data_IF_280358382567
#
_entry.id   IF_280358382567
#
_cell.length_a   1.000
_cell.length_b   1.000
_cell.length_c   1.000
_cell.angle_alpha   90.00
_cell.angle_beta   90.00
_cell.angle_gamma   90.00
#
_symmetry.space_group_name_H-M   'P 1'
#
loop_
_entity.id
_entity.type
_entity.pdbx_description
1 polymer ?
#
# COMPACT_ATOMS: atom_id res chain seq x y z
N UNK A 1 -23.89 -47.13 10.65
CA UNK A 1 -23.16 -45.64 11.67
C UNK A 1 -23.32 -44.71 10.94
N UNK A 2 -24.51 -43.38 10.86
CA UNK A 2 -23.93 -42.32 9.80
C UNK A 2 -23.15 -41.48 10.54
N UNK A 3 -21.84 -41.44 9.82
CA UNK A 3 -21.29 -40.08 9.82
C UNK A 3 -21.69 -38.84 9.33
N UNK A 4 -21.85 -38.24 9.75
CA UNK A 4 -22.50 -36.97 10.31
C UNK A 4 -21.33 -36.52 9.90
N UNK A 5 -20.81 -35.60 8.34
CA UNK A 5 -19.62 -34.51 8.58
C UNK A 5 -20.17 -33.12 8.54
N UNK A 6 -19.83 -32.65 9.95
CA UNK A 6 -19.63 -31.41 10.70
C UNK A 6 -19.91 -29.96 10.21
N UNK A 7 -18.95 -30.52 8.95
CA UNK A 7 -18.68 -29.24 7.78
C UNK A 7 -19.67 -29.04 7.11
N UNK A 8 -20.07 -27.66 6.63
CA UNK A 8 -20.54 -27.13 5.74
C UNK A 8 -20.27 -27.01 4.70
N UNK A 9 -21.47 -27.95 3.72
CA UNK A 9 -20.53 -27.84 2.18
C UNK A 9 -21.53 -27.01 1.37
N UNK A 10 -20.83 -25.64 0.14
CA UNK A 10 -21.77 -24.64 -0.68
C UNK A 10 -22.87 -26.12 -1.14
N UNK A 11 -24.01 -25.33 -1.42
CA UNK A 11 -25.03 -26.06 -2.03
C UNK A 11 -24.66 -26.08 -3.75
N UNK A 12 -25.06 -27.04 -4.16
CA UNK A 12 -25.08 -27.56 -5.43
C UNK A 12 -25.55 -26.69 -6.45
N UNK A 13 -24.95 -26.02 -7.66
CA UNK A 13 -25.32 -25.05 -8.32
C UNK A 13 -24.64 -23.32 -8.58
N UNK A 14 -25.36 -22.82 -9.24
CA UNK A 14 -25.03 -21.63 -9.25
C UNK A 14 -25.48 -20.64 -8.10
N UNK A 15 -24.51 -19.83 -7.34
CA UNK A 15 -25.02 -19.30 -6.02
C UNK A 15 -25.27 -17.51 -6.40
N UNK A 16 -26.36 -17.24 -5.58
CA UNK A 16 -26.62 -15.63 -5.97
C UNK A 16 -26.63 -14.83 -4.84
N UNK A 17 -26.14 -14.01 -4.25
CA UNK A 17 -26.31 -13.32 -3.25
C UNK A 17 -26.59 -11.67 -3.50
N UNK A 18 -27.78 -11.06 -2.22
CA UNK A 18 -27.88 -10.00 -2.82
C UNK A 18 -27.21 -8.70 -2.66
N UNK A 19 -27.45 -7.49 -2.86
CA UNK A 19 -26.95 -6.39 -3.19
C UNK A 19 -26.58 -6.34 -1.18
N UNK A 20 -27.19 -6.03 -0.44
CA UNK A 20 -26.88 -6.21 1.15
C UNK A 20 -26.07 -7.14 1.54
N UNK A 21 -26.34 -8.09 0.82
CA UNK A 21 -25.15 -9.11 1.58
C UNK A 21 -23.72 -9.45 0.96
N UNK A 22 -23.83 -8.03 -0.82
CA UNK A 22 -22.42 -8.16 -0.77
C UNK A 22 -21.66 -6.76 -0.26
N UNK A 23 -22.51 -6.01 0.18
CA UNK A 23 -22.06 -4.67 1.24
C UNK A 23 -21.77 -5.04 2.25
N UNK A 24 -22.60 -6.48 3.20
CA UNK A 24 -22.07 -6.59 4.72
C UNK A 24 -21.13 -7.45 4.69
N UNK A 25 -20.62 -8.27 3.49
CA UNK A 25 -19.68 -9.11 3.25
C UNK A 25 -18.39 -7.99 3.35
N UNK A 26 -18.37 -6.96 2.69
CA UNK A 26 -17.09 -6.19 1.73
C UNK A 26 -16.70 -5.62 3.40
N UNK A 27 -17.87 -4.78 4.11
CA UNK A 27 -17.54 -4.54 5.13
C UNK A 27 -16.85 -5.49 6.63
N UNK A 28 -17.44 -6.64 6.50
CA UNK A 28 -16.72 -7.60 7.45
C UNK A 28 -15.35 -8.05 6.41
N UNK A 29 -14.87 -8.20 5.52
CA UNK A 29 -13.92 -8.88 5.34
C UNK A 29 -13.14 -7.02 5.54
N UNK A 30 -13.34 -5.96 5.13
CA UNK A 30 -12.43 -5.00 5.68
C UNK A 30 -12.39 -4.46 6.99
N UNK A 31 -13.54 -5.21 8.05
CA UNK A 31 -12.97 -5.20 9.70
C UNK A 31 -12.22 -6.39 9.54
N UNK A 32 -12.28 -7.62 9.51
CA UNK A 32 -11.27 -8.65 9.77
C UNK A 32 -9.95 -8.55 8.85
N UNK A 33 -9.83 -7.50 8.13
CA UNK A 33 -8.70 -7.10 7.30
C UNK A 33 -7.59 -5.90 8.20
N UNK A 34 -8.64 -5.28 9.05
CA UNK A 34 -8.15 -3.80 10.04
C UNK A 34 -8.08 -4.88 11.14
N UNK A 35 -9.09 -4.87 11.58
CA UNK A 35 -9.05 -5.21 13.42
C UNK A 35 -8.82 -7.01 14.33
N UNK A 36 -9.18 -7.82 13.17
CA UNK A 36 -8.99 -9.27 13.48
C UNK A 36 -7.15 -9.17 13.46
N UNK A 37 -7.22 -10.36 14.43
CA UNK A 37 -5.57 -10.70 14.71
C UNK A 37 -5.52 -12.04 15.49
N UNK A 38 -5.15 -13.38 14.60
CA UNK A 38 -4.85 -14.78 15.23
C UNK A 38 -3.45 -14.84 15.34
N UNK A 39 -2.36 -14.21 15.06
CA UNK A 39 -1.21 -14.49 15.43
C UNK A 39 -0.54 -13.46 16.55
N UNK A 40 -0.26 -14.00 17.55
CA UNK A 40 0.25 -12.94 18.79
C UNK A 40 1.62 -13.67 19.03
N UNK A 41 2.79 -12.94 19.33
CA UNK A 41 3.99 -13.22 19.68
C UNK A 41 4.29 -12.80 20.96
N UNK A 42 4.66 -14.10 22.32
CA UNK A 42 5.06 -13.74 23.45
C UNK A 42 6.76 -12.97 23.33
N UNK A 43 7.08 -13.07 22.28
CA UNK A 43 9.10 -12.60 22.09
C UNK A 43 8.93 -11.09 21.95
N UNK A 44 7.69 -10.80 21.28
CA UNK A 44 7.56 -9.32 20.88
C UNK A 44 6.84 -8.62 21.41
N UNK A 45 6.68 -8.19 22.70
CA UNK A 45 5.23 -7.25 23.39
C UNK A 45 4.58 -6.01 22.54
N UNK A 46 3.17 -6.51 22.04
CA UNK A 46 2.50 -5.77 21.29
C UNK A 46 2.41 -6.15 19.87
N UNK A 47 3.40 -6.84 19.52
CA UNK A 47 2.84 -7.80 18.08
C UNK A 47 1.54 -8.33 18.05
N UNK A 48 0.67 -7.97 16.71
CA UNK A 48 -0.48 -8.57 16.28
C UNK A 48 -0.17 -8.47 14.86
N UNK A 49 -0.44 -9.78 14.45
CA UNK A 49 -0.58 -10.41 12.97
C UNK A 49 -1.73 -11.07 12.60
N UNK A 50 -1.64 -11.19 11.13
CA UNK A 50 -2.65 -12.44 10.95
C UNK A 50 -2.02 -13.68 10.33
N UNK A 51 -2.31 -15.07 10.57
CA UNK A 51 -1.82 -16.01 10.37
C UNK A 51 -2.24 -16.44 8.54
N UNK A 52 -0.70 -16.84 7.89
CA UNK A 52 -1.40 -17.64 6.35
C UNK A 52 -2.58 -18.11 6.22
N UNK A 53 -3.24 -18.51 7.12
CA UNK A 53 -4.38 -19.00 7.33
C UNK A 53 -5.92 -18.17 6.48
N UNK A 54 -5.22 -17.34 7.66
CA UNK A 54 -6.72 -15.79 8.08
C UNK A 54 -6.28 -14.82 6.46
N UNK A 55 -5.23 -14.92 6.16
CA UNK A 55 -4.71 -14.08 4.83
C UNK A 55 -5.44 -14.50 3.45
N UNK A 56 -5.04 -16.44 3.56
CA UNK A 56 -5.43 -16.78 2.34
C UNK A 56 -7.51 -16.58 2.34
N UNK A 57 -7.93 -16.79 3.84
CA UNK A 57 -9.06 -16.62 3.35
C UNK A 57 -9.61 -15.45 2.83
N UNK A 58 -9.01 -14.04 3.55
CA UNK A 58 -9.27 -12.47 3.24
C UNK A 58 -9.52 -12.90 1.72
N UNK A 59 -8.16 -13.49 1.09
CA UNK A 59 -7.64 -12.90 -0.18
C UNK A 59 -8.84 -13.22 -1.17
N UNK A 60 -9.73 -14.80 -0.70
CA UNK A 60 -10.54 -15.77 -1.59
C UNK A 60 -11.57 -14.71 -1.72
N UNK A 61 -11.88 -14.03 -0.49
CA UNK A 61 -13.33 -13.57 -0.16
C UNK A 61 -12.77 -11.91 -0.53
N UNK A 62 -11.79 -11.31 -0.64
CA UNK A 62 -11.53 -10.00 -1.50
C UNK A 62 -11.87 -10.50 -2.97
N UNK A 63 -10.74 -11.69 -4.07
CA UNK A 63 -11.53 -12.04 -5.13
C UNK A 63 -12.85 -12.28 -5.39
N UNK A 64 -13.68 -13.00 -4.15
CA UNK A 64 -15.25 -13.09 -4.57
C UNK A 64 -15.64 -11.52 -4.75
N UNK A 65 -15.25 -10.60 -3.77
CA UNK A 65 -15.89 -9.49 -3.71
C UNK A 65 -15.88 -8.81 -4.94
N UNK A 66 -14.56 -8.31 -5.84
CA UNK A 66 -14.08 -8.26 -6.97
C UNK A 66 -15.16 -8.36 -7.91
N UNK A 67 -15.71 -9.35 -7.99
CA UNK A 67 -16.32 -9.88 -8.73
C UNK A 67 -17.96 -9.45 -8.55
N UNK A 68 -18.44 -9.12 -7.57
CA UNK A 68 -19.91 -8.74 -7.10
C UNK A 68 -20.00 -7.40 -6.53
N UNK A 69 -18.95 -6.45 -6.65
CA UNK A 69 -18.81 -5.35 -5.92
C UNK A 69 -18.70 -4.10 -7.07
N UNK A 70 -19.57 -3.53 -7.74
CA UNK A 70 -18.96 -2.27 -7.91
C UNK A 70 -18.14 -1.50 -7.54
N UNK A 71 -16.90 -1.68 -7.00
CA UNK A 71 -16.25 -0.63 -6.59
C UNK A 71 -16.00 1.20 -7.77
N UNK A 72 -16.23 1.40 -6.98
CA UNK A 72 -16.12 2.83 -7.62
C UNK A 72 -14.60 3.12 -8.36
N UNK A 73 -14.18 2.93 -9.39
CA UNK A 73 -13.08 3.49 -10.09
C UNK A 73 -12.54 4.36 -9.00
N UNK A 74 -11.70 3.57 -8.48
CA UNK A 74 -10.68 4.42 -7.18
C UNK A 74 -9.71 5.43 -8.02
N UNK A 75 -9.99 6.66 -8.48
CA UNK A 75 -9.26 7.02 -9.13
C UNK A 75 -7.64 7.68 -8.37
N UNK A 76 -7.94 7.24 -7.23
CA UNK A 76 -6.61 7.11 -6.64
C UNK A 76 -6.79 5.90 -4.92
N UNK A 77 -5.76 4.81 -5.68
CA UNK A 77 -6.12 3.46 -4.93
C UNK A 77 -4.98 4.20 -3.64
N UNK A 78 -4.21 5.20 -4.00
CA UNK A 78 -3.34 5.81 -2.20
C UNK A 78 -3.25 7.45 -1.95
N UNK A 79 -3.72 7.73 -0.61
CA UNK A 79 -4.10 9.20 -0.47
C UNK A 79 -2.77 9.65 0.53
N UNK A 80 -2.76 10.83 0.80
CA UNK A 80 -1.95 11.71 1.40
C UNK A 80 -2.10 12.73 2.69
N UNK A 81 -1.54 12.65 3.36
CA UNK A 81 -1.40 12.96 4.67
C UNK A 81 -0.70 14.72 4.02
N UNK A 82 -1.08 15.49 4.85
CA UNK A 82 -0.69 17.42 4.46
C UNK A 82 0.98 17.30 4.77
N UNK A 83 1.67 17.82 3.23
CA UNK A 83 2.89 18.05 3.21
C UNK A 83 3.87 18.86 4.15
N UNK A 84 4.66 18.18 5.11
CA UNK A 84 5.30 18.56 6.11
C UNK A 84 6.97 19.56 5.39
N UNK A 85 6.94 20.53 5.79
CA UNK A 85 8.41 20.85 5.48
C UNK A 85 9.61 20.45 6.30
N UNK A 86 10.57 20.35 5.37
CA UNK A 86 11.71 19.46 5.71
C UNK A 86 12.92 20.43 6.32
N UNK A 87 14.14 20.76 7.21
CA UNK A 87 15.17 21.15 6.62
C UNK A 87 16.35 20.13 5.78
N UNK A 88 17.15 20.71 5.17
CA UNK A 88 18.11 20.47 4.38
C UNK A 88 18.87 19.07 5.06
N UNK A 89 19.01 19.41 6.07
CA UNK A 89 19.59 17.94 6.88
C UNK A 89 18.87 17.02 7.30
N UNK A 90 17.44 16.79 7.06
CA UNK A 90 16.59 16.15 7.09
C UNK A 90 16.28 15.32 5.66
N UNK A 91 16.76 15.76 4.90
CA UNK A 91 16.35 15.57 3.54
C UNK A 91 17.31 14.59 3.24
N UNK A 92 16.53 13.68 2.00
CA UNK A 92 17.66 12.11 1.75
C UNK A 92 18.34 12.29 0.81
N UNK A 93 19.54 12.19 0.72
CA UNK A 93 20.95 11.99 0.26
C UNK A 93 20.97 12.27 -1.20
N UNK A 94 20.07 11.14 -1.49
CA UNK A 94 19.79 11.24 -3.15
C UNK A 94 18.78 12.28 -3.73
N UNK A 95 17.86 12.70 -2.83
CA UNK A 95 17.39 13.82 -3.25
C UNK A 95 18.36 15.69 -3.15
N UNK A 96 19.21 15.24 -2.58
CA UNK A 96 19.86 16.40 -1.90
C UNK A 96 21.49 16.73 -3.00
N UNK A 97 21.49 15.22 -3.97
CA UNK A 97 22.86 14.90 -4.10
C UNK A 97 22.02 15.66 -5.82
N UNK A 98 20.89 14.64 -6.54
CA UNK A 98 20.29 15.42 -7.38
C UNK A 98 19.62 16.71 -7.97
N UNK A 99 19.65 17.65 -6.56
CA UNK A 99 19.08 19.13 -6.50
C UNK A 99 20.87 19.93 -6.67
N UNK A 100 22.06 19.67 -6.35
CA UNK A 100 23.04 19.73 -6.02
C UNK A 100 23.14 21.33 -5.69
N UNK A 101 23.31 22.12 -6.36
CA UNK A 101 23.81 23.76 -6.08
C UNK A 101 22.32 24.54 -6.22
N UNK A 102 21.36 24.36 -6.67
CA UNK A 102 20.22 24.77 -6.48
C UNK A 102 19.84 25.92 -5.57
N UNK A 103 19.66 27.26 -5.38
CA UNK A 103 19.24 28.34 -4.26
C UNK A 103 17.85 28.42 -4.31
N UNK A 104 17.64 28.26 -3.43
CA UNK A 104 16.14 28.69 -2.71
C UNK A 104 14.87 27.64 -3.25
N UNK A 105 15.44 26.30 -3.31
CA UNK A 105 14.82 24.72 -3.01
C UNK A 105 14.07 24.67 -1.48
N UNK A 106 12.61 24.72 -1.74
CA UNK A 106 11.96 23.94 -0.41
C UNK A 106 11.56 22.75 -0.54
N UNK A 107 12.01 21.94 0.49
CA UNK A 107 11.94 20.44 0.70
C UNK A 107 10.61 20.54 1.70
N UNK A 108 9.95 19.07 0.99
CA UNK A 108 8.26 18.62 1.61
C UNK A 108 8.43 17.55 1.75
N UNK A 109 8.06 17.03 2.68
CA UNK A 109 8.13 15.35 2.99
C UNK A 109 6.26 15.15 3.28
N UNK A 110 6.01 14.20 2.47
CA UNK A 110 4.10 13.39 2.38
C UNK A 110 4.54 11.95 2.56
N UNK A 111 3.68 11.69 3.62
CA UNK A 111 3.55 10.20 3.99
C UNK A 111 2.18 9.65 2.97
N UNK A 112 2.37 8.51 2.41
CA UNK A 112 1.43 8.03 1.42
C UNK A 112 1.01 6.98 2.00
N UNK A 113 -0.30 6.45 1.96
CA UNK A 113 -1.04 5.81 2.33
C UNK A 113 -1.94 4.87 1.52
N UNK A 114 -2.47 3.48 1.60
CA UNK A 114 -3.19 2.89 1.22
C UNK A 114 -4.48 3.48 1.16
N UNK A 115 -5.21 3.73 -0.10
CA UNK A 115 -7.01 4.98 0.79
C UNK A 115 -7.61 3.75 1.63
N UNK A 116 -8.06 2.54 1.09
CA UNK A 116 -8.70 1.43 1.92
C UNK A 116 -8.43 1.40 3.77
N UNK A 117 -7.36 1.21 3.79
CA UNK A 117 -6.61 0.97 5.36
C UNK A 117 -6.26 1.73 5.95
N UNK A 118 -5.57 3.06 5.20
CA UNK A 118 -4.91 3.73 5.89
C UNK A 118 -3.78 3.13 6.68
N UNK A 119 -3.30 2.30 5.81
CA UNK A 119 -1.90 1.65 5.92
C UNK A 119 -0.71 2.31 5.45
N UNK A 120 0.22 2.93 6.08
CA UNK A 120 1.50 3.07 5.51
C UNK A 120 1.76 2.72 4.23
N UNK A 121 2.32 3.45 3.01
CA UNK A 121 2.62 2.83 1.81
C UNK A 121 3.79 3.18 1.91
N UNK A 122 4.28 4.60 1.86
CA UNK A 122 5.62 5.36 1.89
C UNK A 122 5.73 6.93 2.46
N UNK A 123 6.97 7.31 2.00
CA UNK A 123 7.37 8.98 1.90
C UNK A 123 7.76 9.13 0.85
N UNK A 124 7.19 9.98 0.64
CA UNK A 124 7.17 11.00 -0.97
C UNK A 124 8.34 11.92 -0.52
N UNK A 125 8.97 12.65 -0.58
CA UNK A 125 10.24 13.65 -0.72
C UNK A 125 10.23 14.57 -1.57
N UNK A 126 9.74 15.63 -1.55
CA UNK A 126 9.54 16.50 -2.46
C UNK A 126 10.75 17.56 -2.71
N UNK A 127 11.19 18.20 -3.41
CA UNK A 127 12.47 19.60 -3.48
C UNK A 127 11.58 20.57 -4.69
N UNK A 128 10.89 21.55 -4.14
CA UNK A 128 10.47 22.53 -5.19
C UNK A 128 11.27 23.17 -5.38
N UNK A 129 11.50 23.49 -6.87
CA UNK A 129 12.11 24.87 -7.14
C UNK A 129 10.97 25.88 -7.77
N UNK A 130 10.41 26.91 -7.31
CA UNK A 130 9.80 28.05 -7.90
C UNK A 130 10.04 28.58 -8.87
N UNK A 131 11.33 28.82 -8.79
CA UNK A 131 11.72 29.94 -9.53
C UNK A 131 11.70 28.99 -11.30
N UNK A 132 11.66 28.01 -11.08
CA UNK A 132 11.88 27.28 -12.68
C UNK A 132 10.34 26.73 -12.86
N UNK A 133 9.84 26.54 -11.38
CA UNK A 133 8.55 25.62 -12.02
C UNK A 133 8.55 24.21 -11.96
N UNK A 134 9.48 23.78 -11.28
CA UNK A 134 9.96 22.64 -11.65
C UNK A 134 10.14 22.21 -9.89
N UNK A 135 9.77 20.33 -9.88
CA UNK A 135 9.64 19.67 -8.74
C UNK A 135 10.42 18.53 -9.27
N UNK A 136 11.84 17.99 -7.98
CA UNK A 136 12.14 16.88 -8.04
C UNK A 136 11.60 15.98 -6.74
N UNK A 137 11.34 14.52 -7.22
CA UNK A 137 10.31 13.98 -6.42
C UNK A 137 11.37 12.60 -5.82
N UNK A 138 11.28 12.26 -4.60
CA UNK A 138 12.11 10.76 -4.33
C UNK A 138 10.94 9.93 -3.30
N UNK A 139 10.79 8.60 -4.09
CA UNK A 139 9.74 7.97 -3.28
C UNK A 139 10.15 6.73 -2.70
N UNK A 140 10.28 6.80 -1.74
CA UNK A 140 10.51 5.77 -0.39
C UNK A 140 9.56 4.57 -0.26
N UNK A 141 9.76 3.36 -0.28
CA UNK A 141 8.40 2.52 -0.11
C UNK A 141 9.52 1.04 0.52
N UNK A 142 9.21 0.46 1.55
CA UNK A 142 9.43 -0.57 1.89
C UNK A 142 9.15 -2.20 1.46
N UNK A 143 9.72 -2.82 1.08
CA UNK A 143 8.95 -4.21 0.91
C UNK A 143 8.89 -4.81 1.91
N UNK A 144 7.95 -5.92 1.21
CA UNK A 144 7.54 -7.30 2.50
C UNK A 144 8.57 -7.43 3.53
N UNK A 145 10.24 -7.70 2.75
CA UNK A 145 11.06 -8.18 3.42
C UNK A 145 11.84 -7.50 4.17
N UNK A 146 10.99 -6.09 4.21
CA UNK A 146 11.59 -4.91 4.85
C UNK A 146 13.04 -4.26 4.80
N UNK A 147 13.00 -4.46 3.06
CA UNK A 147 14.21 -3.95 2.21
C UNK A 147 13.65 -2.25 1.52
N UNK A 148 14.16 -1.52 1.95
CA UNK A 148 13.78 -0.28 1.82
C UNK A 148 14.27 -0.07 0.07
N UNK A 149 13.59 0.33 -0.73
CA UNK A 149 13.11 0.84 -2.00
C UNK A 149 12.92 1.73 -2.91
N UNK A 150 14.04 2.89 -3.25
CA UNK A 150 14.01 4.15 -3.66
C UNK A 150 13.58 4.52 -4.92
N UNK A 151 12.71 4.71 -5.50
CA UNK A 151 12.06 5.14 -6.44
C UNK A 151 12.01 6.86 -7.19
N UNK A 152 13.26 7.35 -7.69
CA UNK A 152 13.77 8.25 -8.14
C UNK A 152 15.14 8.46 -7.85
N UNK A 153 15.74 10.02 -7.39
CA UNK A 153 14.80 11.05 -7.79
C UNK A 153 14.65 11.17 -9.22
N UNK A 154 13.75 12.25 -9.45
CA UNK A 154 13.06 12.35 -10.96
C UNK A 154 12.52 13.92 -10.72
N UNK A 155 13.03 14.47 -11.84
CA UNK A 155 12.73 15.93 -12.16
C UNK A 155 11.49 15.94 -12.94
N UNK A 156 10.32 17.15 -12.74
CA UNK A 156 9.18 17.28 -13.69
C UNK A 156 8.53 18.54 -13.18
N UNK A 157 8.12 19.06 -14.54
CA UNK A 157 6.83 20.01 -13.83
C UNK A 157 6.41 20.30 -12.82
N UNK A 158 6.44 21.21 -12.28
CA UNK A 158 5.30 21.52 -10.73
C UNK A 158 3.57 21.25 -11.72
N UNK A 159 2.83 20.89 -10.82
CA UNK A 159 1.23 21.07 -11.18
C UNK A 159 0.63 22.31 -10.81
N UNK A 160 -0.50 22.75 -11.21
CA UNK A 160 -0.85 23.92 -10.98
C UNK A 160 -1.22 24.26 -9.31
N UNK A 161 -1.19 23.37 -8.51
CA UNK A 161 -1.00 23.83 -7.26
C UNK A 161 0.00 21.82 -6.22
N UNK A 162 0.21 22.21 -5.46
CA UNK A 162 1.17 21.29 -4.67
C UNK A 162 0.59 20.12 -4.81
N UNK A 163 -1.21 19.70 -4.36
CA UNK A 163 -1.73 18.42 -4.41
C UNK A 163 -1.76 17.85 -5.88
N UNK A 164 -1.63 18.36 -7.00
CA UNK A 164 -1.81 17.72 -7.99
C UNK A 164 -0.25 17.67 -8.56
N UNK A 165 0.52 18.51 -7.69
CA UNK A 165 1.89 17.81 -8.16
C UNK A 165 2.26 16.70 -7.12
N UNK A 166 2.00 16.27 -6.12
CA UNK A 166 2.07 15.20 -4.96
C UNK A 166 1.68 14.05 -6.15
N UNK A 167 0.17 13.83 -6.65
CA UNK A 167 -0.54 12.98 -7.78
C UNK A 167 0.19 12.85 -8.49
N UNK A 168 0.94 13.55 -9.12
CA UNK A 168 2.06 13.67 -10.38
C UNK A 168 2.87 12.39 -10.32
N UNK A 169 3.34 12.70 -9.39
CA UNK A 169 4.71 11.69 -8.18
C UNK A 169 3.77 10.65 -7.99
N UNK A 170 2.83 9.81 -7.15
CA UNK A 170 2.08 8.97 -7.15
C UNK A 170 1.64 8.45 -8.28
N UNK A 171 1.30 9.08 -8.74
CA UNK A 171 0.59 8.14 -10.35
C UNK A 171 1.46 7.85 -11.11
N UNK A 172 3.13 7.99 -11.16
CA UNK A 172 4.18 8.01 -11.73
C UNK A 172 4.92 6.14 -10.99
N UNK A 173 4.48 5.94 -9.66
CA UNK A 173 4.86 4.73 -9.14
C UNK A 173 4.65 3.45 -9.71
N UNK A 174 5.21 3.09 -10.01
CA UNK A 174 5.26 1.46 -10.73
C UNK A 174 4.54 0.27 -9.47
N UNK A 175 3.19 0.59 -9.06
CA UNK A 175 2.46 -0.15 -7.75
C UNK A 175 2.77 -1.75 -8.22
N UNK A 176 2.23 -2.25 -9.50
CA UNK A 176 2.27 -3.53 -9.90
C UNK A 176 3.72 -4.03 -9.84
N UNK A 177 4.75 -3.52 -9.88
CA UNK A 177 6.13 -3.80 -10.36
C UNK A 177 6.12 -4.58 -8.35
N UNK A 178 5.90 -3.29 -7.70
CA UNK A 178 6.60 -3.52 -6.37
C UNK A 178 5.63 -4.34 -5.87
N UNK A 179 4.29 -4.83 -6.35
CA UNK A 179 3.46 -5.74 -6.25
C UNK A 179 4.53 -7.11 -6.22
N UNK A 180 5.05 -7.52 -7.54
CA UNK A 180 5.06 -8.45 -7.98
C UNK A 180 6.36 -8.80 -7.69
N UNK A 181 7.15 -7.55 -7.15
CA UNK A 181 8.29 -8.39 -6.01
C UNK A 181 7.84 -8.83 -4.92
N UNK A 182 7.25 -8.26 -4.17
CA UNK A 182 6.80 -8.62 -2.78
C UNK A 182 6.47 -10.19 -3.14
N UNK A 183 5.71 -10.79 -3.88
CA UNK A 183 5.25 -12.34 -4.22
C UNK A 183 6.70 -12.64 -4.91
N UNK A 184 7.40 -12.13 -5.63
CA UNK A 184 9.04 -13.55 -6.06
C UNK A 184 9.52 -12.89 -4.44
N UNK A 185 9.53 -11.91 -3.53
CA UNK A 185 10.13 -12.21 -1.63
C UNK A 185 9.24 -13.15 -1.22
N UNK A 186 8.28 -13.44 -1.36
CA UNK A 186 7.56 -14.39 -0.22
C UNK A 186 7.68 -15.50 -0.78
N UNK A 187 8.03 -15.95 -1.86
CA UNK A 187 7.92 -17.05 -3.00
C UNK A 187 9.75 -17.68 -2.66
N UNK A 188 10.78 -16.95 -2.68
CA UNK A 188 12.38 -17.35 -1.74
C UNK A 188 12.30 -17.01 -0.67
N UNK A 189 11.50 -16.35 0.43
CA UNK A 189 11.31 -16.78 2.17
C UNK A 189 10.68 -18.05 2.07
N UNK A 190 9.79 -18.63 1.50
CA UNK A 190 8.70 -19.88 1.35
C UNK A 190 10.42 -20.92 1.14
N UNK A 191 10.45 -20.93 0.08
CA UNK A 191 11.74 -21.55 -0.56
C UNK A 191 12.78 -21.82 0.64
N UNK A 192 13.56 -20.73 0.97
CA UNK A 192 14.65 -21.02 1.99
C UNK A 192 14.47 -21.96 2.70
N UNK A 193 12.88 -21.78 3.80
CA UNK A 193 12.23 -22.67 4.87
C UNK A 193 12.23 -24.08 4.64
N UNK A 194 12.12 -24.44 3.20
CA UNK A 194 12.02 -25.68 2.91
C UNK A 194 13.09 -26.95 3.04
N UNK A 195 14.16 -25.83 3.05
CA UNK A 195 15.99 -26.27 2.98
C UNK A 195 16.36 -26.80 3.92
#
# INVERSE_FOLDING_TARGET
>A
MFEYSREPRPREGVLTITQDQAMALHEFVGHLGRDAFDRFRDDLPGFRGKSREMLRYLDSMRDLLENVMDYPTLDEELCWDEPKSLSTDEVHSLLLTEIGNRPDIRYLQVAVYWNDEHRHFGTLELAVDDETGETCGLFQVEDLAGKQIDCGPGWSQSGVDLDATIRMFINAIPIQQLEARNEDCINEMLAAKVA
#
